data_IF_162286981954
#
_entry.id   IF_162286981954
#
_cell.length_a   1.000
_cell.length_b   1.000
_cell.length_c   1.000
_cell.angle_alpha   90.00
_cell.angle_beta   90.00
_cell.angle_gamma   90.00
#
_symmetry.space_group_name_H-M   'P 1'
#
loop_
_entity.id
_entity.type
_entity.pdbx_description
1 polymer ?
#
# COMPACT_ATOMS: atom_id res chain seq x y z
N UNK A 1 3.80 -0.36 -1.66
CA UNK A 1 4.08 0.91 -1.53
C UNK A 1 4.18 1.81 -2.62
N UNK A 2 3.46 3.09 -2.48
CA UNK A 2 3.46 3.59 -3.78
C UNK A 2 4.26 5.25 -3.27
N UNK A 3 4.84 5.79 -4.24
CA UNK A 3 4.91 7.52 -4.08
C UNK A 3 3.71 8.43 -4.60
N UNK A 4 2.83 9.36 -3.83
CA UNK A 4 1.83 9.62 -3.89
C UNK A 4 2.24 11.40 -3.72
N UNK A 5 3.28 12.15 -4.00
CA UNK A 5 3.92 12.94 -3.88
C UNK A 5 3.30 14.04 -5.13
N UNK A 6 2.82 13.40 -6.21
CA UNK A 6 2.00 13.60 -7.86
C UNK A 6 0.58 13.64 -7.79
N UNK A 7 -0.19 14.34 -7.48
CA UNK A 7 -1.64 14.47 -7.55
C UNK A 7 -2.34 14.01 -8.89
N UNK A 8 -1.47 14.78 -9.69
CA UNK A 8 -2.38 13.99 -11.75
C UNK A 8 -1.87 13.17 -12.33
N UNK A 9 -0.53 12.39 -11.74
CA UNK A 9 -0.21 11.72 -12.73
C UNK A 9 -0.37 10.14 -11.44
N UNK A 10 -0.35 8.73 -12.21
CA UNK A 10 -0.46 7.40 -11.65
C UNK A 10 0.80 7.37 -10.63
N UNK A 11 0.48 7.08 -9.07
CA UNK A 11 1.65 6.95 -8.53
C UNK A 11 2.65 6.25 -8.54
N UNK A 12 3.90 6.05 -8.60
CA UNK A 12 4.78 5.08 -8.80
C UNK A 12 4.78 4.16 -7.64
N UNK A 13 4.70 2.68 -8.31
CA UNK A 13 5.24 1.91 -7.29
C UNK A 13 6.52 1.17 -7.37
N UNK A 14 6.92 1.54 -5.44
CA UNK A 14 8.05 1.30 -5.36
C UNK A 14 8.24 0.34 -4.75
N UNK A 15 6.95 -1.14 -3.94
CA UNK A 15 7.42 -2.26 -3.75
C UNK A 15 6.08 -2.71 -4.05
N UNK A 16 5.82 -3.87 -4.08
CA UNK A 16 4.52 -4.33 -4.37
C UNK A 16 5.05 -5.81 -3.75
N UNK A 17 3.51 -6.83 -3.15
CA UNK A 17 3.48 -8.31 -2.94
C UNK A 17 2.69 -8.94 -3.40
N UNK A 18 2.50 -9.91 -3.94
CA UNK A 18 1.22 -10.77 -4.27
C UNK A 18 0.97 -11.77 -3.24
N UNK A 19 -0.13 -12.21 -2.63
CA UNK A 19 -0.55 -13.55 -1.94
C UNK A 19 -1.60 -14.28 -2.38
N UNK A 20 -1.54 -15.82 -2.13
CA UNK A 20 -2.35 -15.99 -2.61
C UNK A 20 -3.20 -16.78 -1.52
N UNK A 21 -4.45 -17.00 -1.36
CA UNK A 21 -5.31 -17.13 -0.12
C UNK A 21 -4.80 -16.29 1.34
N UNK A 22 -5.07 -15.39 1.22
CA UNK A 22 -4.19 -14.17 2.34
C UNK A 22 -5.14 -14.96 4.02
N UNK A 23 -4.93 -14.66 4.96
CA UNK A 23 -5.80 -14.69 6.09
C UNK A 23 -5.58 -13.48 6.78
N UNK A 24 -6.75 -13.25 7.11
CA UNK A 24 -7.05 -11.70 8.35
C UNK A 24 -7.06 -11.89 9.43
N UNK A 25 -5.90 -11.05 10.33
CA UNK A 25 -5.26 -10.34 9.46
C UNK A 25 -3.67 -10.98 8.92
N UNK A 26 -3.39 -10.36 7.62
CA UNK A 26 -2.40 -10.80 7.04
C UNK A 26 -1.23 -9.54 7.37
N UNK A 27 0.16 -10.36 7.51
CA UNK A 27 1.44 -9.49 8.06
C UNK A 27 2.24 -9.33 6.49
N UNK A 28 2.60 -8.51 6.36
CA UNK A 28 3.29 -8.41 5.22
C UNK A 28 4.48 -7.51 5.35
N UNK A 29 5.59 -7.32 4.87
CA UNK A 29 6.82 -6.20 4.89
C UNK A 29 7.43 -6.15 3.52
N UNK A 30 7.77 -4.63 3.65
CA UNK A 30 8.99 -4.25 2.25
C UNK A 30 10.51 -4.25 3.78
N UNK A 31 11.22 -4.51 2.92
CA UNK A 31 12.91 -3.93 3.14
C UNK A 31 13.25 -3.04 1.75
N UNK A 32 13.57 -2.05 1.94
CA UNK A 32 13.85 -1.11 0.86
C UNK A 32 14.80 -0.16 1.47
N UNK A 33 15.89 -0.08 0.28
CA UNK A 33 17.01 0.74 0.90
C UNK A 33 16.99 2.23 1.04
N UNK A 34 17.49 2.90 1.53
CA UNK A 34 16.84 4.32 2.21
C UNK A 34 16.78 5.22 0.59
N UNK A 35 17.87 4.95 0.19
CA UNK A 35 17.88 5.46 -1.75
C UNK A 35 16.90 6.23 -2.14
N UNK A 36 15.91 4.97 -2.07
CA UNK A 36 14.75 4.74 -2.52
C UNK A 36 13.62 5.96 -2.48
N UNK A 37 14.08 6.47 -1.01
CA UNK A 37 12.97 7.88 -0.36
C UNK A 37 14.10 9.28 -0.92
N UNK A 38 12.65 9.71 -1.78
CA UNK A 38 13.26 11.29 -2.02
C UNK A 38 12.49 12.43 -1.07
N UNK A 39 13.71 13.20 -0.69
CA UNK A 39 13.11 14.05 0.29
C UNK A 39 11.63 15.00 -0.10
N UNK A 40 11.17 15.37 0.88
CA UNK A 40 9.93 16.30 0.80
C UNK A 40 8.67 15.02 -0.06
N UNK A 41 9.27 13.92 -0.85
CA UNK A 41 7.96 13.47 -1.14
C UNK A 41 6.89 12.41 0.06
N UNK A 42 5.70 12.05 -0.25
CA UNK A 42 4.71 11.48 0.05
C UNK A 42 4.41 10.06 0.05
N UNK A 43 4.70 9.09 0.69
CA UNK A 43 4.47 7.93 0.44
C UNK A 43 3.15 6.93 1.22
N UNK A 44 2.69 6.35 0.63
CA UNK A 44 1.29 5.18 0.83
C UNK A 44 1.57 3.71 0.56
N UNK A 45 0.74 3.19 1.43
CA UNK A 45 0.10 2.03 1.42
C UNK A 45 -0.88 1.83 0.77
N UNK A 46 -1.02 0.98 -0.31
CA UNK A 46 -2.65 0.72 -0.85
C UNK A 46 -2.70 -1.30 -0.84
N UNK A 47 -3.55 -1.60 -0.69
CA UNK A 47 -3.76 -3.23 -0.67
C UNK A 47 -5.18 -3.18 -1.16
N UNK A 48 -5.03 -4.31 -1.88
CA UNK A 48 -6.31 -4.53 -2.47
C UNK A 48 -6.53 -6.18 -2.34
N UNK A 49 -7.92 -6.69 -2.43
CA UNK A 49 -8.39 -7.97 -2.58
C UNK A 49 -8.97 -8.19 -3.97
N UNK A 50 -8.15 -9.26 -4.26
CA UNK A 50 -9.12 -9.75 -5.81
C UNK A 50 -9.26 -11.10 -6.26
N UNK A 51 -10.69 -11.55 -6.76
CA UNK A 51 -11.38 -13.22 -6.83
C UNK A 51 -11.86 -13.22 -8.11
N UNK A 52 -11.09 -13.91 -8.95
CA UNK A 52 -10.96 -14.06 -10.41
C UNK A 52 -11.49 -12.94 -11.28
N UNK A 53 -10.40 -12.06 -11.09
CA UNK A 53 -10.77 -10.61 -11.46
C UNK A 53 -11.34 -9.15 -10.71
N UNK A 54 -12.18 -10.02 -9.90
CA UNK A 54 -12.86 -9.02 -9.67
C UNK A 54 -12.65 -7.93 -8.20
N UNK A 55 -12.59 -7.33 -8.06
CA UNK A 55 -12.00 -6.27 -7.07
C UNK A 55 -13.04 -6.53 -5.67
N UNK A 56 -13.03 -7.00 -4.59
CA UNK A 56 -14.18 -7.30 -3.55
C UNK A 56 -13.14 -6.37 -2.09
N UNK A 57 -12.07 -5.97 -2.02
CA UNK A 57 -11.79 -4.88 -1.06
C UNK A 57 -11.11 -4.22 -1.47
N UNK A 58 -10.62 -2.83 -1.16
CA UNK A 58 -9.35 -1.92 -0.72
C UNK A 58 -9.35 -0.99 0.40
N UNK A 59 -8.20 -0.73 0.60
CA UNK A 59 -8.18 0.52 1.40
C UNK A 59 -8.94 1.87 0.48
N UNK A 60 -10.04 2.40 1.16
CA UNK A 60 -10.44 3.74 0.71
C UNK A 60 -9.72 4.98 1.47
N UNK A 61 -9.30 5.13 2.49
CA UNK A 61 -8.73 5.93 3.22
C UNK A 61 -6.59 5.55 2.39
N UNK A 62 -5.92 7.09 2.53
CA UNK A 62 -4.61 7.32 2.63
C UNK A 62 -4.44 6.01 4.17
N UNK A 63 -2.99 5.99 3.75
CA UNK A 63 -2.09 4.97 5.00
C UNK A 63 -0.81 5.51 4.84
N UNK A 64 -1.17 6.70 4.78
CA UNK A 64 0.72 7.15 4.86
C UNK A 64 1.82 6.78 5.42
N UNK A 65 2.90 6.67 5.10
CA UNK A 65 4.31 6.59 5.87
C UNK A 65 5.02 7.68 5.95
N UNK A 66 6.20 7.81 7.00
CA UNK A 66 7.40 8.53 6.96
C UNK A 66 8.47 7.15 7.04
N UNK A 67 9.23 7.65 5.76
CA UNK A 67 10.24 6.74 6.00
C UNK A 67 11.56 6.92 6.99
N UNK A 68 11.54 8.34 7.94
CA UNK A 68 12.01 8.69 8.98
C UNK A 68 11.55 8.67 10.69
N UNK A 69 10.10 7.91 10.50
CA UNK A 69 9.85 7.53 11.49
C UNK A 69 8.98 6.43 11.26
N UNK A 70 9.66 5.17 11.13
CA UNK A 70 8.96 3.59 10.43
C UNK A 70 8.32 3.79 11.86
N UNK A 71 6.61 3.22 11.89
CA UNK A 71 6.53 2.61 12.67
C UNK A 71 5.03 1.68 12.11
N UNK A 72 4.89 0.03 12.69
CA UNK A 72 3.70 -0.71 12.37
C UNK A 72 2.51 -0.12 11.64
N UNK A 73 2.09 0.06 10.54
CA UNK A 73 1.22 0.16 10.26
C UNK A 73 -0.16 -1.06 10.23
N UNK A 74 -1.41 -1.11 10.25
CA UNK A 74 -2.39 -1.93 10.21
C UNK A 74 -2.99 -1.09 9.04
N UNK A 75 -3.93 -1.85 8.31
CA UNK A 75 -4.28 -1.37 7.05
C UNK A 75 -5.57 -1.98 6.98
N UNK A 76 -6.78 -1.19 6.86
CA UNK A 76 -8.52 -1.87 7.00
C UNK A 76 -8.49 -2.21 5.46
N UNK A 77 -9.43 -3.00 4.96
CA UNK A 77 -9.59 -2.72 3.79
C UNK A 77 -11.22 -2.85 3.60
N UNK A 78 -11.75 -2.09 2.53
CA UNK A 78 -13.19 -1.71 2.91
C UNK A 78 -13.92 -2.83 1.90
N UNK A 79 -15.06 -3.64 1.73
CA UNK A 79 -15.51 -4.55 0.93
C UNK A 79 -16.45 -3.30 -0.08
N UNK A 80 -15.87 -3.54 -1.34
CA UNK A 80 -16.36 -2.92 -2.16
C UNK A 80 -16.72 -3.77 -3.67
N UNK A 81 -16.41 -5.12 -3.77
CA UNK A 81 -17.20 -5.87 -4.82
C UNK A 81 -18.41 -6.69 -4.10
N UNK A 82 -19.49 -6.73 -4.90
CA UNK A 82 -20.54 -6.96 -4.88
C UNK A 82 -20.84 -8.90 -4.98
#
# INVERSE_FOLDING_TARGET
MKDVSKMDVPAQILASVTMSEPVTPTRFEFVLPRTTFITGHTYAIGAKIMLNDKLLFINTQAYSLDPNALVPLSVMLDKVGS
#
